data_IF_591893165778
#
_entry.id   IF_591893165778
#
_cell.length_a   1.000
_cell.length_b   1.000
_cell.length_c   1.000
_cell.angle_alpha   90.00
_cell.angle_beta   90.00
_cell.angle_gamma   90.00
#
_symmetry.space_group_name_H-M   'P 1'
#
loop_
_entity.id
_entity.type
_entity.pdbx_description
1 polymer ?
#
# COMPACT_ATOMS: atom_id res chain seq x y z
N UNK A 1 46.62 0.59 -13.19
CA UNK A 1 46.02 -0.27 -13.44
C UNK A 1 45.42 -0.61 -15.53
N UNK A 2 46.68 -1.85 -15.67
CA UNK A 2 46.27 -2.36 -17.09
C UNK A 2 45.87 -3.17 -17.25
N UNK A 3 44.33 -2.53 -17.92
CA UNK A 3 43.40 -4.05 -18.43
C UNK A 3 43.66 -4.37 -19.56
N UNK A 4 44.35 -5.62 -19.49
CA UNK A 4 44.00 -6.80 -20.29
C UNK A 4 42.62 -7.29 -20.84
N UNK A 5 42.56 -7.54 -22.55
CA UNK A 5 41.12 -7.75 -23.01
C UNK A 5 41.70 -9.66 -23.81
N UNK A 6 40.76 -10.12 -23.08
CA UNK A 6 41.10 -11.66 -23.74
C UNK A 6 40.28 -11.96 -25.01
N UNK A 7 40.79 -12.38 -25.91
CA UNK A 7 40.15 -12.80 -27.42
C UNK A 7 38.45 -12.86 -27.25
N UNK A 8 38.39 -13.45 -26.30
CA UNK A 8 36.68 -14.02 -26.23
C UNK A 8 35.92 -12.35 -26.26
N UNK A 9 36.58 -11.58 -25.49
CA UNK A 9 35.74 -10.31 -24.76
C UNK A 9 35.64 -9.34 -26.44
N UNK A 10 37.40 -9.64 -27.15
CA UNK A 10 37.59 -8.84 -28.55
C UNK A 10 36.22 -9.15 -29.38
N UNK A 11 36.20 -10.56 -29.69
CA UNK A 11 35.24 -11.02 -30.62
C UNK A 11 33.57 -10.35 -29.97
N UNK A 12 33.30 -10.22 -29.27
CA UNK A 12 31.97 -9.75 -28.00
C UNK A 12 32.05 -8.08 -28.39
N UNK A 13 32.87 -7.53 -28.74
CA UNK A 13 33.10 -6.13 -28.88
C UNK A 13 32.93 -5.74 -30.32
N UNK A 14 33.64 -6.38 -31.00
CA UNK A 14 33.72 -6.61 -32.36
C UNK A 14 32.33 -6.81 -33.30
N UNK A 15 31.56 -7.85 -32.69
CA UNK A 15 30.14 -8.47 -32.72
C UNK A 15 29.52 -6.85 -32.88
N UNK A 16 29.63 -6.27 -31.84
CA UNK A 16 28.81 -4.92 -31.58
C UNK A 16 29.01 -3.78 -31.99
N UNK A 17 30.17 -3.76 -33.44
CA UNK A 17 30.52 -2.84 -34.32
C UNK A 17 29.46 -2.08 -35.31
N UNK A 18 29.08 -1.03 -35.23
CA UNK A 18 28.00 -0.77 -36.06
C UNK A 18 29.00 0.25 -37.58
N UNK A 19 29.01 -0.43 -38.57
CA UNK A 19 29.67 0.85 -39.78
C UNK A 19 31.62 0.15 -39.72
N UNK A 20 32.09 1.43 -39.52
CA UNK A 20 32.72 1.47 -39.63
C UNK A 20 33.61 2.33 -38.23
N UNK A 21 32.83 1.78 -37.02
CA UNK A 21 33.62 2.14 -35.67
C UNK A 21 34.86 1.44 -35.53
N UNK A 22 35.21 2.19 -34.72
CA UNK A 22 37.46 1.62 -34.62
C UNK A 22 36.72 1.28 -32.54
N UNK A 23 37.65 0.39 -32.15
CA UNK A 23 37.28 -0.41 -31.18
C UNK A 23 37.03 0.53 -30.28
N UNK A 24 37.92 1.68 -29.91
CA UNK A 24 37.71 2.33 -29.27
C UNK A 24 36.29 3.33 -29.16
N UNK A 25 35.76 4.03 -30.70
CA UNK A 25 34.76 4.43 -30.21
C UNK A 25 33.51 3.26 -30.06
N UNK A 26 33.45 1.95 -30.00
CA UNK A 26 31.95 0.89 -29.98
C UNK A 26 32.50 0.94 -27.95
N UNK A 27 33.94 1.03 -27.64
CA UNK A 27 33.86 0.92 -26.02
C UNK A 27 33.35 1.98 -25.66
N UNK A 28 33.56 3.76 -26.09
CA UNK A 28 33.07 4.59 -25.53
C UNK A 28 31.42 5.05 -25.99
N UNK A 29 30.87 4.33 -26.74
CA UNK A 29 29.66 4.12 -26.95
C UNK A 29 29.02 3.23 -25.78
N UNK A 30 29.32 2.12 -25.61
CA UNK A 30 28.64 1.08 -24.90
C UNK A 30 29.13 2.11 -23.17
N UNK A 31 30.46 2.67 -22.92
CA UNK A 31 30.07 3.34 -21.65
C UNK A 31 29.12 4.51 -21.43
N UNK A 32 28.82 5.41 -23.04
CA UNK A 32 28.11 6.23 -22.78
C UNK A 32 26.96 5.63 -22.60
N UNK A 33 26.30 4.77 -23.10
CA UNK A 33 24.77 4.21 -23.39
C UNK A 33 24.40 3.48 -21.55
N UNK A 34 25.58 2.79 -20.97
CA UNK A 34 25.40 2.13 -19.68
C UNK A 34 25.57 3.49 -18.62
N UNK A 35 26.37 4.34 -19.19
CA UNK A 35 26.10 5.64 -18.22
C UNK A 35 25.17 6.35 -18.18
N UNK A 36 24.34 6.36 -19.24
CA UNK A 36 23.27 6.90 -19.45
C UNK A 36 21.72 5.80 -19.15
N UNK A 37 22.09 4.85 -19.16
CA UNK A 37 21.36 3.64 -18.50
C UNK A 37 20.83 3.91 -16.87
N UNK A 38 22.28 4.26 -16.40
CA UNK A 38 22.63 4.79 -14.97
C UNK A 38 22.04 5.53 -14.82
N UNK A 39 21.34 6.29 -15.45
CA UNK A 39 20.39 7.89 -14.98
C UNK A 39 19.10 7.62 -15.68
N UNK A 40 18.58 6.65 -15.84
CA UNK A 40 17.74 6.35 -15.79
C UNK A 40 16.65 5.76 -14.65
N UNK A 41 15.60 6.62 -14.11
CA UNK A 41 14.98 6.27 -13.07
C UNK A 41 14.33 4.77 -13.56
N UNK A 42 14.05 3.99 -12.21
CA UNK A 42 13.82 2.86 -12.06
C UNK A 42 12.18 2.73 -12.49
N UNK A 43 11.96 1.86 -12.97
CA UNK A 43 10.79 1.06 -13.63
C UNK A 43 10.04 1.22 -12.36
N UNK A 44 8.52 2.17 -12.45
CA UNK A 44 7.58 1.91 -11.45
C UNK A 44 6.63 0.95 -12.09
N UNK A 45 6.04 -0.55 -11.22
CA UNK A 45 4.90 -1.44 -11.37
C UNK A 45 3.74 -0.71 -10.34
N UNK A 46 2.73 -0.82 -10.22
CA UNK A 46 1.26 -0.63 -9.72
C UNK A 46 0.99 -1.63 -9.49
N UNK A 47 0.20 -2.01 -8.54
CA UNK A 47 -0.61 -3.30 -8.12
C UNK A 47 -1.74 -2.62 -6.94
N UNK A 48 -3.09 -2.47 -7.86
CA UNK A 48 -3.61 -2.44 -8.86
C UNK A 48 -2.87 -1.60 -9.74
N UNK A 49 -2.97 -1.73 -11.11
CA UNK A 49 -1.75 -1.85 -12.32
C UNK A 49 -2.31 0.09 -12.75
N UNK A 50 -3.79 0.22 -12.43
CA UNK A 50 -3.97 1.78 -12.80
C UNK A 50 -3.63 2.57 -11.36
N UNK A 51 -2.75 4.07 -11.82
CA UNK A 51 -2.17 4.59 -10.28
C UNK A 51 -2.99 5.33 -9.95
N UNK A 52 -4.19 5.64 -10.79
CA UNK A 52 -5.42 6.52 -9.93
C UNK A 52 -5.95 5.24 -8.41
N UNK A 53 -6.33 4.64 -9.49
CA UNK A 53 -6.81 3.23 -8.42
C UNK A 53 -5.60 3.08 -7.06
N UNK A 54 -4.28 2.59 -7.41
CA UNK A 54 -3.31 2.39 -6.79
C UNK A 54 -3.59 3.49 -5.74
N UNK A 55 -3.19 4.84 -6.02
CA UNK A 55 -3.46 6.03 -5.36
C UNK A 55 -4.54 5.96 -4.03
N UNK A 56 -5.82 5.37 -4.83
CA UNK A 56 -6.66 5.42 -3.98
C UNK A 56 -6.97 4.11 -2.75
N UNK A 57 -6.29 3.36 -3.49
CA UNK A 57 -5.74 1.94 -2.40
C UNK A 57 -5.08 2.06 -1.23
N UNK A 58 -4.28 3.16 -1.58
CA UNK A 58 -2.70 3.88 -0.85
C UNK A 58 -3.59 4.43 0.21
N UNK A 59 -4.52 5.94 -0.16
CA UNK A 59 -5.21 6.20 0.95
C UNK A 59 -6.31 5.40 1.91
N UNK A 60 -7.03 4.31 1.67
CA UNK A 60 -6.95 3.51 2.30
C UNK A 60 -6.30 2.43 2.99
N UNK A 61 -5.01 2.02 2.53
CA UNK A 61 -4.54 0.69 3.00
C UNK A 61 -3.27 1.78 3.48
N UNK A 62 -2.89 1.76 4.69
CA UNK A 62 -1.35 2.39 5.28
C UNK A 62 -0.28 1.60 5.36
N UNK A 63 -0.41 -0.34 4.29
CA UNK A 63 0.83 -0.68 4.34
C UNK A 63 0.92 -1.05 3.07
N UNK A 64 2.05 -1.02 1.75
CA UNK A 64 2.09 -1.22 0.73
C UNK A 64 3.48 -2.39 0.83
N UNK A 65 3.08 -2.99 0.13
CA UNK A 65 4.28 -4.63 -0.10
C UNK A 65 5.47 -3.64 -1.01
N UNK A 66 6.74 -3.78 -1.47
CA UNK A 66 7.87 -3.08 -2.24
C UNK A 66 8.20 -4.10 -2.23
N UNK A 67 8.67 -4.43 -3.84
CA UNK A 67 9.94 -5.41 -4.56
C UNK A 67 10.89 -4.94 -5.17
N UNK A 68 12.25 -4.65 -4.54
CA UNK A 68 13.01 -3.79 -5.76
C UNK A 68 14.14 -5.03 -6.35
N UNK A 69 14.18 -4.64 -7.48
CA UNK A 69 14.84 -5.21 -8.74
C UNK A 69 16.38 -4.79 -8.81
N UNK A 70 17.16 -4.83 -8.53
CA UNK A 70 18.24 -4.46 -8.75
C UNK A 70 19.11 -4.88 -10.04
N UNK A 71 20.10 -4.10 -10.82
CA UNK A 71 20.86 -4.19 -12.20
C UNK A 71 21.92 -5.28 -12.01
N UNK A 72 22.17 -6.13 -10.77
CA UNK A 72 22.80 -7.22 -10.46
C UNK A 72 21.78 -8.22 -10.46
N UNK A 73 20.88 -8.30 -10.87
CA UNK A 73 19.63 -9.78 -10.93
C UNK A 73 18.98 -9.53 -9.28
N UNK A 74 19.40 -9.34 -8.12
CA UNK A 74 18.72 -9.44 -6.96
C UNK A 74 17.89 -8.49 -6.71
N UNK A 75 16.68 -8.90 -6.10
CA UNK A 75 15.84 -8.68 -5.47
C UNK A 75 15.56 -8.64 -4.01
N UNK A 76 15.02 -7.40 -3.66
CA UNK A 76 14.78 -6.91 -2.35
C UNK A 76 13.28 -6.30 -2.06
N UNK A 77 13.06 -7.38 -1.00
CA UNK A 77 11.24 -7.13 -0.33
C UNK A 77 11.27 -6.11 0.73
N UNK A 78 10.43 -5.25 0.89
CA UNK A 78 10.23 -4.10 2.20
C UNK A 78 8.77 -4.09 2.07
N UNK A 79 8.15 -2.98 3.34
CA UNK A 79 7.16 -2.59 3.36
C UNK A 79 7.40 -1.13 3.39
N UNK A 80 6.48 -0.27 2.82
CA UNK A 80 6.47 0.99 2.75
C UNK A 80 5.29 1.59 3.78
N UNK A 81 5.30 2.03 4.90
CA UNK A 81 4.61 2.74 5.58
C UNK A 81 3.98 4.20 4.74
N UNK A 82 2.80 4.37 4.55
CA UNK A 82 2.48 5.81 3.92
C UNK A 82 2.47 6.62 4.55
N UNK A 83 3.64 7.27 5.37
CA UNK A 83 3.32 9.14 5.79
C UNK A 83 3.04 10.10 5.28
N UNK A 84 2.12 10.41 4.99
CA UNK A 84 1.65 11.93 4.38
C UNK A 84 1.62 11.47 2.64
N UNK A 85 0.79 10.63 2.08
CA UNK A 85 -0.20 10.72 0.74
C UNK A 85 -1.52 11.61 1.26
N UNK A 86 -1.59 12.53 0.66
CA UNK A 86 -3.32 13.10 -0.08
C UNK A 86 -3.64 12.76 -0.88
N UNK A 87 -4.77 13.15 -1.34
CA UNK A 87 -5.78 12.93 -2.77
C UNK A 87 -4.91 14.36 -3.41
N UNK A 88 -4.40 15.37 -3.18
CA UNK A 88 -3.73 16.50 -3.75
C UNK A 88 -1.61 16.27 -4.17
N UNK A 89 -1.70 15.12 -3.23
CA UNK A 89 -0.09 14.50 -3.63
C UNK A 89 0.16 13.95 -4.98
N UNK A 90 1.38 14.05 -5.42
CA UNK A 90 2.01 13.57 -6.16
C UNK A 90 2.25 11.68 -5.88
N UNK A 91 2.16 10.85 -6.21
CA UNK A 91 2.40 9.89 -5.77
C UNK A 91 3.93 9.56 -6.27
N UNK A 92 3.72 9.40 -7.68
CA UNK A 92 5.54 9.12 -7.96
C UNK A 92 6.57 10.39 -6.92
N UNK A 93 6.38 11.89 -6.87
CA UNK A 93 7.13 12.79 -6.29
C UNK A 93 7.62 11.72 -4.90
N UNK A 94 6.38 11.20 -3.70
CA UNK A 94 6.56 10.80 -3.03
C UNK A 94 7.68 9.65 -2.68
N UNK A 95 7.35 8.64 -3.61
CA UNK A 95 8.12 7.37 -4.05
C UNK A 95 9.57 8.02 -3.96
N UNK A 96 9.72 8.69 -4.98
CA UNK A 96 11.29 9.11 -5.69
C UNK A 96 11.74 10.35 -4.34
N UNK A 97 10.94 10.97 -3.41
CA UNK A 97 11.62 11.47 -2.49
C UNK A 97 11.81 10.62 -0.79
N UNK A 98 10.90 9.84 -0.51
CA UNK A 98 10.80 8.70 0.12
C UNK A 98 11.40 7.46 0.15
N UNK A 99 10.82 6.36 -0.57
CA UNK A 99 10.92 5.04 -0.33
C UNK A 99 12.31 4.69 -1.15
N UNK A 100 11.97 5.10 -2.58
CA UNK A 100 13.02 5.30 -3.15
C UNK A 100 14.47 6.14 -3.69
N UNK A 101 14.59 6.86 -2.49
CA UNK A 101 15.48 7.72 -2.23
C UNK A 101 16.90 6.92 -2.17
N UNK A 102 17.68 7.98 -3.16
CA UNK A 102 19.09 7.13 -3.80
C UNK A 102 19.32 6.08 -4.24
N UNK A 103 17.91 5.70 -4.60
CA UNK A 103 17.75 4.24 -5.85
C UNK A 103 19.21 4.23 -6.99
N UNK A 104 19.97 5.04 -6.94
CA UNK A 104 20.77 4.81 -7.99
C UNK A 104 22.58 4.31 -7.10
N UNK A 105 22.55 4.78 -6.16
CA UNK A 105 23.39 4.10 -5.42
C UNK A 105 23.34 2.96 -5.00
N UNK A 106 21.84 2.41 -5.14
CA UNK A 106 21.12 1.29 -4.28
C UNK A 106 21.33 0.16 -5.13
N UNK A 107 21.13 0.51 -6.54
CA UNK A 107 21.67 0.05 -7.74
C UNK A 107 19.64 -0.47 -8.31
N UNK A 108 19.05 0.21 -8.20
CA UNK A 108 17.69 -0.30 -8.48
C UNK A 108 17.35 0.40 -9.48
N UNK A 109 16.27 -0.76 -10.10
CA UNK A 109 16.06 -0.36 -11.94
C UNK A 109 14.66 -0.90 -12.02
N UNK A 110 13.99 -1.39 -11.09
CA UNK A 110 12.82 -1.90 -11.09
C UNK A 110 11.97 -2.07 -9.58
N UNK A 111 10.74 -1.20 -9.19
CA UNK A 111 10.57 -1.10 -8.07
C UNK A 111 9.06 -1.47 -7.82
N UNK A 112 8.29 -2.64 -8.17
CA UNK A 112 6.79 -3.09 -7.61
C UNK A 112 6.35 -2.92 -6.39
N UNK A 113 5.04 -1.75 -6.59
CA UNK A 113 4.03 -1.56 -5.08
C UNK A 113 2.81 -2.16 -5.05
N UNK A 114 2.78 -3.23 -4.23
CA UNK A 114 1.44 -3.87 -4.13
C UNK A 114 0.30 -3.21 -3.01
N UNK A 115 -0.37 -3.02 -2.85
CA UNK A 115 -1.48 -2.64 -1.99
C UNK A 115 -1.89 -4.31 -1.66
N UNK A 116 -1.42 -4.36 -0.18
CA UNK A 116 -1.58 -5.39 0.64
C UNK A 116 -2.85 -4.94 1.79
N UNK A 117 -3.66 -6.05 0.78
CA UNK A 117 -4.78 -5.67 1.77
C UNK A 117 -4.87 -6.57 2.90
N UNK A 118 -4.76 -5.17 3.94
CA UNK A 118 -4.77 -6.48 5.21
C UNK A 118 -5.91 -6.96 6.02
N UNK A 119 -5.35 -8.18 5.61
CA UNK A 119 -6.34 -9.85 5.73
C UNK A 119 -6.30 -9.69 7.03
N UNK A 120 -5.72 -8.53 8.38
CA UNK A 120 -5.91 -9.04 9.81
C UNK A 120 -6.85 -7.88 10.14
N UNK A 121 -6.95 -6.93 8.94
CA UNK A 121 -8.28 -6.35 9.53
C UNK A 121 -9.99 -7.76 9.41
N UNK A 122 -10.26 -8.22 11.09
CA UNK A 122 -10.98 -8.90 10.57
C UNK A 122 -12.42 -8.59 9.97
N UNK A 123 -12.82 -9.52 8.95
CA UNK A 123 -13.73 -8.83 8.24
C UNK A 123 -15.58 -9.42 9.24
N UNK A 124 -16.36 -7.55 9.10
CA UNK A 124 -16.88 -8.01 9.81
C UNK A 124 -18.62 -8.94 9.81
N UNK A 125 -18.83 -9.75 10.50
CA UNK A 125 -19.58 -10.67 10.63
C UNK A 125 -21.28 -10.21 10.06
N UNK A 126 -21.35 -8.70 10.34
CA UNK A 126 -22.45 -8.01 10.32
C UNK A 126 -21.90 -6.54 10.51
N UNK A 127 -22.63 -6.05 9.80
CA UNK A 127 -22.38 -4.56 9.16
C UNK A 127 -24.07 -3.16 9.04
N UNK A 128 -24.11 -2.55 9.83
CA UNK A 128 -24.89 -1.63 9.73
C UNK A 128 -24.84 -0.08 9.86
N UNK A 129 -25.57 0.89 8.92
CA UNK A 129 -25.10 2.44 8.37
C UNK A 129 -26.12 2.99 9.52
N UNK A 130 -25.68 3.35 10.45
CA UNK A 130 -26.78 4.60 11.17
C UNK A 130 -26.30 6.14 11.27
N UNK A 131 -26.68 6.87 10.59
CA UNK A 131 -26.20 8.28 9.92
C UNK A 131 -24.91 8.18 9.30
N UNK A 132 -23.88 8.78 10.19
CA UNK A 132 -22.30 9.00 9.86
C UNK A 132 -21.74 7.82 10.34
N UNK A 133 -22.11 7.29 11.02
CA UNK A 133 -21.65 5.29 11.57
C UNK A 133 -22.37 4.36 11.14
N UNK A 134 -20.83 3.34 10.94
CA UNK A 134 -21.38 2.03 10.47
C UNK A 134 -20.67 1.79 11.61
N UNK A 135 -21.38 0.77 12.37
CA UNK A 135 -21.70 -0.27 13.66
C UNK A 135 -21.20 -1.67 12.95
N UNK A 136 -20.50 -2.72 13.55
CA UNK A 136 -20.10 -3.40 13.00
C UNK A 136 -19.64 -4.29 14.42
N UNK A 137 -20.01 -5.80 13.92
CA UNK A 137 -19.66 -6.79 14.72
C UNK A 137 -18.71 -8.17 13.87
N UNK A 138 -17.49 -8.30 14.68
CA UNK A 138 -16.77 -9.48 14.26
C UNK A 138 -17.20 -10.69 14.57
N UNK A 139 -16.67 -11.67 14.00
CA UNK A 139 -16.50 -13.24 14.33
C UNK A 139 -16.70 -13.45 15.94
N UNK A 140 -15.84 -12.60 16.83
CA UNK A 140 -14.86 -12.78 17.77
C UNK A 140 -16.34 -12.20 18.98
N UNK A 141 -17.13 -11.35 18.25
CA UNK A 141 -18.16 -10.72 18.97
C UNK A 141 -18.03 -9.25 18.99
N UNK A 142 -16.89 -8.81 19.19
CA UNK A 142 -16.29 -7.56 19.14
C UNK A 142 -16.57 -6.60 18.11
N UNK A 143 -17.33 -5.47 18.59
CA UNK A 143 -17.70 -4.28 18.29
C UNK A 143 -16.87 -3.09 17.60
N UNK A 144 -16.87 -2.66 16.45
CA UNK A 144 -16.18 -1.67 15.57
C UNK A 144 -16.92 -0.64 15.47
N UNK A 145 -17.04 0.25 15.39
CA UNK A 145 -17.76 1.81 15.46
C UNK A 145 -16.58 2.46 13.95
N UNK A 146 -17.18 2.77 13.18
CA UNK A 146 -16.29 3.71 12.38
C UNK A 146 -17.43 5.13 12.09
N UNK A 147 -16.96 6.29 11.40
CA UNK A 147 -17.71 7.31 11.62
C UNK A 147 -16.99 7.98 10.32
N UNK A 148 -17.65 8.79 9.16
CA UNK A 148 -17.55 8.94 7.81
C UNK A 148 -16.36 7.73 7.38
N UNK A 149 -15.99 6.62 7.56
CA UNK A 149 -15.28 5.49 7.60
C UNK A 149 -13.67 5.61 8.28
N UNK A 150 -13.70 7.15 9.31
CA UNK A 150 -12.91 6.61 9.94
C UNK A 150 -13.13 5.88 11.28
N UNK A 151 -12.02 4.99 12.20
CA UNK A 151 -12.41 3.80 13.27
C UNK A 151 -12.53 4.63 14.42
N UNK A 152 -13.51 4.87 15.22
CA UNK A 152 -13.67 5.12 16.63
C UNK A 152 -12.46 4.62 17.71
N UNK A 153 -12.07 5.08 17.84
CA UNK A 153 -11.16 4.35 19.20
C UNK A 153 -12.28 4.19 20.76
N UNK A 154 -12.55 4.88 21.01
CA UNK A 154 -13.57 4.73 22.37
C UNK A 154 -14.92 4.88 21.66
N UNK A 155 -15.41 2.93 21.29
CA UNK A 155 -16.87 3.07 20.85
C UNK A 155 -18.10 2.98 21.63
N UNK A 156 -17.98 3.04 23.72
CA UNK A 156 -19.29 2.34 24.31
C UNK A 156 -19.85 4.42 24.30
N UNK A 157 -19.65 5.59 24.63
CA UNK A 157 -20.23 6.77 24.39
C UNK A 157 -21.11 6.52 23.18
N UNK A 158 -20.07 6.22 21.96
CA UNK A 158 -20.82 6.61 20.54
C UNK A 158 -22.34 5.53 20.84
N UNK A 159 -22.18 3.70 21.26
CA UNK A 159 -23.24 3.23 20.95
C UNK A 159 -23.84 3.47 21.75
N UNK A 160 -23.89 4.24 23.06
CA UNK A 160 -24.93 4.85 23.67
C UNK A 160 -26.09 5.84 23.18
N UNK A 161 -24.93 6.99 22.88
CA UNK A 161 -26.54 7.56 21.80
C UNK A 161 -26.59 7.15 20.42
N UNK A 162 -26.30 6.26 20.51
CA UNK A 162 -27.41 5.52 19.07
C UNK A 162 -28.46 4.89 19.60
N UNK A 163 -28.18 3.87 21.21
CA UNK A 163 -28.81 3.34 21.77
C UNK A 163 -30.33 4.26 22.26
N UNK A 164 -29.99 5.61 23.06
CA UNK A 164 -30.61 6.32 23.39
C UNK A 164 -31.65 6.55 22.10
N UNK A 165 -31.16 6.92 20.95
CA UNK A 165 -32.19 7.75 19.77
C UNK A 165 -33.03 6.76 19.25
N UNK A 166 -32.60 5.62 19.27
CA UNK A 166 -33.33 4.43 18.93
C UNK A 166 -34.43 3.96 19.94
N UNK A 167 -34.10 4.38 21.00
CA UNK A 167 -34.87 3.50 22.15
C UNK A 167 -34.68 2.19 22.84
N UNK A 168 -33.37 2.15 22.70
CA UNK A 168 -32.82 0.97 23.00
C UNK A 168 -32.93 0.80 24.92
N UNK A 169 -32.90 -0.25 25.62
CA UNK A 169 -32.40 -0.22 26.99
C UNK A 169 -31.03 -0.27 26.93
N UNK A 170 -30.29 0.54 27.60
CA UNK A 170 -28.61 0.67 28.05
C UNK A 170 -28.28 -0.46 29.16
N UNK A 171 -29.56 -1.38 29.66
CA UNK A 171 -28.89 -2.01 30.81
C UNK A 171 -29.59 -3.60 30.49
N UNK A 172 -29.43 -4.31 30.79
CA UNK A 172 -29.32 -5.98 30.51
C UNK A 172 -30.33 -6.37 31.36
N UNK A 173 -31.18 -7.82 30.80
CA UNK A 173 -32.08 -7.96 31.96
C UNK A 173 -31.93 -8.13 32.95
N UNK A 174 -30.93 -8.62 33.72
CA UNK A 174 -30.25 -8.18 35.35
C UNK A 174 -30.18 -6.87 35.88
N UNK A 175 -30.72 -5.88 35.23
CA UNK A 175 -30.71 -4.90 35.15
C UNK A 175 -29.18 -3.79 35.76
N UNK A 176 -28.20 -4.53 34.60
CA UNK A 176 -27.01 -4.22 34.94
C UNK A 176 -26.22 -3.88 33.25
N UNK A 177 -26.12 -2.34 33.71
CA UNK A 177 -25.01 -1.77 32.27
C UNK A 177 -24.71 -2.81 31.44
N UNK A 178 -25.15 -2.85 29.96
CA UNK A 178 -24.76 -3.03 28.92
C UNK A 178 -23.05 -3.04 28.71
N UNK A 179 -22.22 -3.67 28.91
CA UNK A 179 -20.77 -3.91 28.14
C UNK A 179 -21.13 -3.53 26.37
N UNK A 180 -20.07 -3.05 25.56
CA UNK A 180 -19.85 -2.51 24.58
C UNK A 180 -20.19 -3.73 23.71
N UNK A 181 -19.99 -5.25 23.42
CA UNK A 181 -20.76 -5.99 23.03
C UNK A 181 -21.92 -6.64 22.88
N UNK A 182 -22.79 -6.42 24.10
CA UNK A 182 -24.24 -6.55 24.24
C UNK A 182 -24.38 -5.35 23.46
N UNK A 183 -24.49 -4.29 23.91
CA UNK A 183 -25.03 -2.88 23.33
C UNK A 183 -25.27 -2.88 22.17
N UNK A 184 -23.73 -2.85 21.62
CA UNK A 184 -23.92 -2.94 20.20
C UNK A 184 -24.98 -3.98 19.33
N UNK A 185 -24.69 -4.86 19.93
CA UNK A 185 -25.22 -6.21 19.53
C UNK A 185 -26.87 -5.64 19.50
N UNK A 186 -27.50 -5.12 20.34
CA UNK A 186 -29.22 -5.04 20.26
C UNK A 186 -29.17 -3.73 19.65
N UNK A 187 -28.27 -2.93 19.30
CA UNK A 187 -28.25 -1.89 18.06
C UNK A 187 -28.38 -2.84 16.63
N UNK A 188 -27.37 -3.68 16.69
CA UNK A 188 -27.19 -3.94 15.22
C UNK A 188 -28.91 -4.90 14.78
N UNK A 189 -29.25 -5.55 15.91
CA UNK A 189 -30.29 -6.58 15.58
C UNK A 189 -31.51 -5.75 15.10
N UNK A 190 -31.48 -4.61 16.12
CA UNK A 190 -32.52 -3.53 15.98
C UNK A 190 -32.77 -2.42 14.74
N UNK A 191 -31.42 -2.50 14.13
CA UNK A 191 -31.48 -1.94 12.58
C UNK A 191 -31.69 -2.64 11.77
N UNK A 192 -31.26 -3.89 12.10
CA UNK A 192 -31.15 -4.74 10.51
C UNK A 192 -32.91 -5.21 10.50
N UNK A 193 -33.76 -5.24 11.68
CA UNK A 193 -35.10 -5.78 12.00
C UNK A 193 -36.08 -4.28 11.22
N UNK A 194 -35.48 -3.28 11.00
CA UNK A 194 -36.31 -1.98 10.64
C UNK A 194 -36.05 -1.92 9.38
N UNK A 195 -35.21 -2.59 8.74
CA UNK A 195 -34.88 -3.01 6.93
C UNK A 195 -35.44 -3.49 6.51
N UNK A 196 -36.09 -4.78 7.33
CA UNK A 196 -37.54 -5.68 6.30
C UNK A 196 -38.86 -4.80 6.38
#
# INVERSE_FOLDING_TARGET
MQIEIYESTYNRLAALVKGFETPDAVINRLIDAFETDQNKRPELVFNPSNEDDFKRAVLQHNQIKVEMFKSDGTCEQGTWNVRAISETSSLRANIWSGYLRGWKEKGIVRAVFTVVEDSSKPEPQESVKWGEYTISRLESGSIIVECDGNAVPVVKPVLRRVAEALGIDQNNSNGNPMNTRQLGGEIIKALMTKAE
#
